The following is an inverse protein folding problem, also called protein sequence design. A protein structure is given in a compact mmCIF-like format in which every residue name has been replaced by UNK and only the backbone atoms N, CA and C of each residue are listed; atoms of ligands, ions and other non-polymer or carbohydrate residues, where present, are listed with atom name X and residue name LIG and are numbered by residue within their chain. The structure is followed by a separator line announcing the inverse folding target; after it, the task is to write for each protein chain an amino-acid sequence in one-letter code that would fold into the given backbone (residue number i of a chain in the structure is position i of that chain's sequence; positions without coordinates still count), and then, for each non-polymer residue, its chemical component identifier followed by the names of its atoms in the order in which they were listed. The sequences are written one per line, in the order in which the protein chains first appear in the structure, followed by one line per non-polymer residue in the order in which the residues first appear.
data_IF_298552632903
#
_entry.id   IF_298552632903
#
_cell.length_a   1.000
_cell.length_b   1.000
_cell.length_c   1.000
_cell.angle_alpha   90.00
_cell.angle_beta   90.00
_cell.angle_gamma   90.00
#
_symmetry.space_group_name_H-M   'P 1'
#
loop_
_entity.id
_entity.type
_entity.pdbx_description
1 polymer ?
#
# COMPACT_ATOMS: atom_id res chain seq x y z
N UNK A 1 -19.62 -1.52 -8.22
CA UNK A 1 -18.12 -1.29 -8.24
C UNK A 1 -18.05 0.65 -8.23
N UNK A 2 -17.26 0.88 -6.87
CA UNK A 2 -17.07 2.20 -7.35
C UNK A 2 -15.94 2.59 -8.37
N UNK A 3 -15.37 3.51 -8.44
CA UNK A 3 -14.69 4.07 -9.73
C UNK A 3 -13.74 5.05 -8.48
N UNK A 4 -12.66 4.61 -8.93
CA UNK A 4 -11.37 5.46 -8.60
C UNK A 4 -10.99 6.94 -9.28
N UNK A 5 -11.31 8.27 -7.96
CA UNK A 5 -11.43 8.66 -8.90
C UNK A 5 -9.69 9.79 -8.85
N UNK A 6 -9.35 10.08 -10.10
CA UNK A 6 -7.63 10.27 -10.17
C UNK A 6 -7.45 11.78 -9.79
N UNK A 7 -8.80 12.40 -9.40
CA UNK A 7 -8.34 13.95 -9.06
C UNK A 7 -7.90 13.85 -7.63
N UNK A 8 -8.32 13.13 -6.39
CA UNK A 8 -7.93 12.83 -5.62
C UNK A 8 -6.76 11.50 -4.86
N UNK A 9 -6.50 10.80 -6.24
CA UNK A 9 -5.75 9.19 -6.33
C UNK A 9 -4.78 9.27 -7.37
N UNK A 10 -3.80 9.23 -6.64
CA UNK A 10 -2.05 9.07 -7.68
C UNK A 10 -1.41 7.99 -7.39
N UNK A 11 -0.82 7.65 -8.38
CA UNK A 11 0.06 6.37 -7.75
C UNK A 11 -0.07 4.95 -8.73
N UNK A 12 -0.24 3.59 -8.20
CA UNK A 12 0.24 2.95 -9.24
C UNK A 12 -1.40 2.21 -8.97
N UNK A 13 -1.56 1.20 -10.18
CA UNK A 13 -2.75 0.46 -10.05
C UNK A 13 -2.24 -1.11 -10.77
N UNK A 14 -1.95 -2.08 -9.74
CA UNK A 14 -1.89 -3.79 -10.35
C UNK A 14 -0.03 -3.33 -9.88
N UNK A 15 -0.16 -3.84 -8.28
CA UNK A 15 1.41 -3.42 -8.26
C UNK A 15 2.24 -4.89 -8.19
N UNK A 16 3.55 -5.54 -7.96
CA UNK A 16 4.05 -6.53 -7.94
C UNK A 16 5.05 -6.34 -6.93
N UNK A 17 4.87 -7.09 -5.83
CA UNK A 17 6.28 -6.75 -5.19
C UNK A 17 6.94 -7.96 -4.94
N UNK A 18 8.29 -8.06 -5.05
CA UNK A 18 9.08 -9.67 -5.43
C UNK A 18 9.14 -10.19 -4.26
N UNK A 19 9.43 -11.10 -4.38
CA UNK A 19 10.07 -12.43 -3.04
C UNK A 19 11.92 -11.17 -2.47
N UNK A 20 11.41 -10.92 -0.97
CA UNK A 20 12.85 -11.11 -0.42
C UNK A 20 12.75 -9.25 -0.77
N UNK A 21 11.27 -8.24 -1.18
CA UNK A 21 11.18 -6.85 -0.78
C UNK A 21 11.61 -6.42 0.42
N UNK A 22 12.47 -5.69 0.28
CA UNK A 22 11.73 -4.41 1.61
C UNK A 22 12.01 -2.98 1.46
N UNK A 23 10.87 -2.20 1.60
CA UNK A 23 11.17 -1.20 1.03
C UNK A 23 10.35 -0.19 2.38
N UNK A 24 11.36 0.81 2.35
CA UNK A 24 10.91 1.65 3.81
C UNK A 24 10.67 3.12 2.91
N UNK A 25 8.86 3.58 2.81
CA UNK A 25 8.52 4.70 2.19
C UNK A 25 8.54 6.09 3.34
N UNK A 26 8.95 7.19 2.46
CA UNK A 26 9.02 8.35 3.55
C UNK A 26 7.46 9.02 3.40
N UNK A 27 7.16 9.71 4.35
CA UNK A 27 6.29 10.25 4.44
C UNK A 27 5.48 10.95 3.42
N UNK A 28 4.17 10.88 2.65
CA UNK A 28 3.52 11.95 2.00
C UNK A 28 2.87 12.81 1.73
N UNK A 29 3.60 13.40 2.97
CA UNK A 29 2.99 14.87 3.39
C UNK A 29 1.52 14.52 4.07
N UNK A 30 1.07 15.47 4.65
CA UNK A 30 0.32 15.67 5.72
C UNK A 30 -1.49 15.11 4.49
N UNK A 31 -2.07 14.11 5.48
CA UNK A 31 -3.00 13.94 5.15
C UNK A 31 -3.16 12.43 3.77
N UNK A 32 -1.84 11.91 3.20
CA UNK A 32 -1.56 11.09 2.48
C UNK A 32 -2.17 10.09 3.36
N UNK A 33 -2.91 8.75 2.15
CA UNK A 33 -3.53 7.76 2.47
C UNK A 33 -2.53 6.87 1.63
N UNK A 34 -2.95 5.34 2.01
CA UNK A 34 -2.23 4.03 0.92
C UNK A 34 -3.61 3.34 1.46
N UNK A 35 -3.62 2.99 0.24
CA UNK A 35 -4.77 1.40 0.25
C UNK A 35 -4.15 0.25 -0.90
N UNK A 36 -3.86 -0.70 0.38
CA UNK A 36 -3.67 -1.97 -0.60
C UNK A 36 -4.47 -2.91 -0.56
N UNK A 37 -4.63 -3.65 -1.39
CA UNK A 37 -5.68 -4.78 -1.80
C UNK A 37 -4.68 -5.93 -2.33
N UNK A 38 -4.67 -7.32 -1.86
CA UNK A 38 -3.90 -8.03 -2.02
C UNK A 38 -4.51 -9.08 -2.81
N UNK A 39 -4.19 -9.42 -4.10
CA UNK A 39 -4.65 -10.79 -4.82
C UNK A 39 -4.38 -11.57 -4.86
N UNK A 40 -2.71 -12.00 -4.83
CA UNK A 40 -1.75 -12.81 -4.67
C UNK A 40 -0.75 -12.66 -3.55
N UNK A 41 -0.13 -13.90 -3.04
CA UNK A 41 0.89 -13.84 -2.21
C UNK A 41 0.19 -13.34 -0.98
N UNK A 42 1.62 -12.84 0.30
CA UNK A 42 1.50 -12.03 1.34
C UNK A 42 2.41 -10.90 1.04
N UNK A 43 1.95 -10.14 2.17
CA UNK A 43 2.90 -8.67 2.00
C UNK A 43 2.53 -8.47 3.41
N UNK A 44 3.51 -7.15 4.31
CA UNK A 44 3.35 -6.93 5.47
C UNK A 44 3.66 -5.25 4.58
N UNK A 45 2.43 -4.51 5.54
CA UNK A 45 2.57 -2.78 5.27
C UNK A 45 2.20 -2.30 6.03
N UNK A 46 2.35 -1.05 5.75
CA UNK A 46 1.59 -0.23 6.91
C UNK A 46 2.84 1.17 7.89
N UNK A 47 2.21 1.42 8.63
CA UNK A 47 3.10 2.30 9.58
C UNK A 47 3.77 1.16 9.76
N UNK A 48 5.65 1.92 9.82
CA UNK A 48 6.38 1.19 10.96
C UNK A 48 6.53 0.95 11.77
N UNK A 49 5.43 1.50 12.51
CA UNK A 49 5.33 1.00 14.34
C UNK A 49 4.17 0.42 14.38
N UNK A 50 3.48 -0.32 13.72
CA UNK A 50 2.75 -1.12 13.78
C UNK A 50 2.26 -1.46 12.24
N UNK A 51 3.14 -2.40 11.31
CA UNK A 51 2.45 -2.93 9.86
C UNK A 51 1.64 -4.08 10.26
N UNK A 52 0.81 -3.97 9.10
CA UNK A 52 0.11 -5.34 9.02
C UNK A 52 0.35 -6.54 7.80
N UNK A 53 -0.24 -7.50 8.75
CA UNK A 53 0.45 -9.15 6.93
C UNK A 53 -1.09 -9.42 6.42
N UNK A 54 -0.65 -8.93 5.03
CA UNK A 54 -1.92 -9.17 4.77
C UNK A 54 -1.38 -10.76 3.21
N UNK A 55 -2.99 -11.37 3.08
CA UNK A 55 -2.88 -12.38 2.36
C UNK A 55 -3.68 -12.01 1.16
N UNK A 56 -4.39 -12.83 0.47
CA UNK A 56 -5.10 -12.92 -0.52
C UNK A 56 -6.34 -12.51 -0.45
N UNK A 57 -6.88 -11.39 -0.74
CA UNK A 57 -8.33 -10.78 -0.73
C UNK A 57 -8.25 -9.74 0.64
N UNK A 58 -7.17 -9.86 1.47
CA UNK A 58 -6.90 -8.46 2.36
C UNK A 58 -7.13 -7.11 1.82
N UNK A 59 -7.37 -6.55 2.50
CA UNK A 59 -7.36 -5.43 2.25
C UNK A 59 -6.75 -4.30 3.54
N UNK A 60 -5.78 -3.20 3.17
CA UNK A 60 -5.28 -1.93 4.20
C UNK A 60 -5.79 -0.85 3.72
N UNK A 61 -5.99 0.22 4.91
CA UNK A 61 -5.91 1.45 4.57
C UNK A 61 -5.20 1.95 5.70
N UNK A 62 -4.03 2.84 5.15
CA UNK A 62 -3.24 3.68 6.43
C UNK A 62 -2.81 4.84 5.94
N UNK A 63 -2.51 5.60 7.35
CA UNK A 63 -1.82 6.95 7.25
C UNK A 63 -0.52 6.81 6.41
N UNK A 64 -0.20 7.75 5.11
CA UNK A 64 0.73 7.65 4.17
C UNK A 64 1.34 8.82 5.29
N UNK A 65 1.26 9.41 5.79
CA UNK A 65 2.24 10.87 6.24
C UNK A 65 2.90 10.83 7.31
N UNK A 66 3.12 9.03 7.37
CA UNK A 66 5.04 8.53 8.78
C UNK A 66 5.10 7.39 8.02
N UNK A 67 6.51 7.45 8.32
CA UNK A 67 7.45 6.41 8.01
C UNK A 67 6.24 4.95 7.54
N UNK A 68 6.72 4.45 6.61
CA UNK A 68 5.54 3.14 5.86
C UNK A 68 6.27 1.81 5.44
N UNK A 69 5.96 1.09 5.38
CA UNK A 69 7.11 -0.23 5.08
C UNK A 69 5.87 -0.98 4.13
N UNK A 70 6.70 -1.88 3.02
CA UNK A 70 6.08 -3.06 2.15
C UNK A 70 7.12 -4.08 2.19
N UNK A 71 6.98 -5.43 2.80
CA UNK A 71 7.43 -5.98 2.72
C UNK A 71 7.01 -7.58 2.41
N UNK A 72 7.49 -8.39 1.08
CA UNK A 72 7.06 -9.41 1.17
C UNK A 72 8.30 -10.78 0.87
N UNK A 73 8.26 -11.49 1.87
CA UNK A 73 9.40 -11.83 2.26
C UNK A 73 9.67 -13.83 1.85
N UNK A 74 8.72 -14.36 1.53
CA UNK A 74 8.47 -15.67 1.14
C UNK A 74 8.18 -15.61 -0.55
N UNK A 75 7.53 -15.23 -0.65
CA UNK A 75 7.11 -15.01 -2.24
C UNK A 75 6.26 -13.83 -2.96
N UNK A 76 6.24 -13.83 -3.81
CA UNK A 76 5.64 -12.56 -4.48
C UNK A 76 4.81 -12.41 -4.19
N UNK A 77 4.25 -10.84 -4.54
CA UNK A 77 3.05 -10.49 -3.93
C UNK A 77 2.24 -9.72 -4.74
N UNK A 78 1.08 -10.10 -5.48
CA UNK A 78 0.62 -9.23 -6.54
C UNK A 78 -1.12 -7.91 -5.75
N UNK A 79 -1.23 -6.90 -6.13
CA UNK A 79 -2.08 -6.52 -5.70
C UNK A 79 -2.14 -5.24 -6.29
N UNK A 80 -3.22 -4.23 -5.73
CA UNK A 80 -3.21 -3.20 -6.18
C UNK A 80 -3.03 -2.01 -5.07
N UNK A 81 -2.54 -0.99 -5.21
CA UNK A 81 -1.70 0.08 -4.23
C UNK A 81 -2.11 1.28 -4.50
N UNK A 82 -2.99 1.90 -3.90
CA UNK A 82 -3.37 3.28 -4.14
C UNK A 82 -3.15 4.43 -2.97
N UNK A 83 -2.43 5.42 -3.90
CA UNK A 83 -1.85 6.36 -2.76
C UNK A 83 -2.93 7.59 -2.99
N UNK A 84 -3.83 7.89 -1.70
CA UNK A 84 -4.28 9.27 -2.23
C UNK A 84 -3.83 10.20 -1.12
N UNK A 85 -4.28 11.76 -2.27
CA UNK A 85 -3.82 13.05 -1.27
C UNK A 85 -5.21 13.63 -1.35
N UNK A 86 -5.22 14.47 -0.35
CA UNK A 86 -6.54 15.11 0.25
C UNK A 86 -6.52 16.43 -0.90
N UNK A 87 -7.70 16.52 -1.33
CA UNK A 87 -7.65 17.73 -2.21
C UNK A 87 -7.18 19.22 -1.79
N UNK A 88 -6.87 20.02 -2.31
CA UNK A 88 -5.87 20.92 -2.01
C UNK A 88 -7.16 22.11 -1.50
#
# INVERSE_FOLDING_TARGET
MGQIRPRAARGSFGTSWRTGTEYIGKPHGSGGVERVLVHEGTITVGPASDPLTLGPGDFARYGADRLHVYRSADEDCHGVLLVGYPPA
#
